data_IF_258048816239
#
_entry.id   IF_258048816239
#
_cell.length_a   1.000
_cell.length_b   1.000
_cell.length_c   1.000
_cell.angle_alpha   90.00
_cell.angle_beta   90.00
_cell.angle_gamma   90.00
#
_symmetry.space_group_name_H-M   'P 1'
#
loop_
_entity.id
_entity.type
_entity.pdbx_description
1 polymer ?
#
# COMPACT_ATOMS: atom_id res chain seq x y z
N UNK A 1 9.92 -10.02 17.35
CA UNK A 1 10.11 -9.92 15.96
C UNK A 1 11.06 -8.78 15.39
N UNK A 2 11.84 -9.08 14.75
CA UNK A 2 12.80 -7.99 14.18
C UNK A 2 11.64 -7.74 12.68
N UNK A 3 10.75 -7.26 13.01
CA UNK A 3 10.22 -6.62 11.38
C UNK A 3 11.07 -5.49 10.86
N UNK A 4 11.34 -5.71 9.60
CA UNK A 4 12.11 -4.47 8.59
C UNK A 4 11.45 -3.35 9.35
N UNK A 5 12.82 -2.96 10.08
CA UNK A 5 13.00 -1.03 11.01
C UNK A 5 12.43 0.13 9.79
N UNK A 6 13.04 -0.17 8.20
CA UNK A 6 13.26 0.56 7.20
C UNK A 6 11.37 1.32 6.50
N UNK A 7 11.09 2.37 6.79
CA UNK A 7 10.07 2.90 6.00
C UNK A 7 10.11 2.60 4.17
N UNK A 8 9.48 2.24 3.81
CA UNK A 8 9.01 2.40 2.49
C UNK A 8 8.45 3.07 2.02
N UNK A 9 9.24 3.70 1.02
CA UNK A 9 8.74 4.84 0.18
C UNK A 9 7.57 4.33 -0.78
N UNK A 10 6.23 4.75 -0.63
CA UNK A 10 5.11 4.87 -2.15
C UNK A 10 4.95 6.24 -2.51
N UNK A 11 5.36 5.97 -4.04
CA UNK A 11 4.89 7.12 -4.70
C UNK A 11 3.60 7.01 -5.24
N UNK A 12 2.71 8.02 -4.94
CA UNK A 12 1.11 8.10 -5.87
C UNK A 12 0.92 9.58 -6.12
N UNK A 13 0.18 9.73 -6.95
CA UNK A 13 -0.80 10.87 -7.37
C UNK A 13 -2.25 10.73 -6.76
N UNK A 14 -2.74 12.21 -6.92
CA UNK A 14 -4.25 11.91 -6.37
C UNK A 14 -4.54 12.59 -7.69
N UNK A 15 -5.93 12.23 -7.88
CA UNK A 15 -6.87 13.16 -9.50
C UNK A 15 -8.65 13.54 -8.72
N UNK A 16 -8.43 14.98 -8.35
CA UNK A 16 -9.89 15.53 -8.16
C UNK A 16 -10.65 15.06 -9.44
N UNK A 17 -11.97 14.30 -9.06
CA UNK A 17 -12.72 14.19 -10.27
C UNK A 17 -13.35 15.50 -10.23
N UNK A 18 -13.45 16.13 -9.49
CA UNK A 18 -14.74 17.35 -9.33
C UNK A 18 -14.39 18.78 -8.53
N UNK A 19 -14.26 20.02 -9.03
CA UNK A 19 -13.31 21.50 -8.85
C UNK A 19 -14.65 21.59 -7.22
N UNK A 20 -13.56 21.51 -6.22
CA UNK A 20 -14.00 22.07 -5.16
C UNK A 20 -15.15 23.33 -4.92
N UNK A 21 -14.56 24.66 -5.59
CA UNK A 21 -15.56 25.63 -5.70
C UNK A 21 -16.93 25.53 -6.33
N UNK A 22 -16.48 24.52 -7.68
CA UNK A 22 -18.28 24.69 -8.40
C UNK A 22 -18.29 23.55 -8.87
N UNK A 23 -18.21 22.15 -8.32
CA UNK A 23 -18.68 21.13 -8.37
C UNK A 23 -18.89 20.21 -9.21
N UNK A 24 -17.77 21.18 -10.30
CA UNK A 24 -17.94 21.09 -11.98
C UNK A 24 -16.92 19.57 -12.11
N UNK A 25 -16.93 18.52 -12.90
CA UNK A 25 -15.80 17.24 -13.19
C UNK A 25 -15.24 18.24 -14.31
N UNK A 26 -13.79 17.64 -13.49
CA UNK A 26 -12.40 18.35 -14.08
C UNK A 26 -12.73 16.87 -15.60
N UNK A 27 -11.96 18.06 -16.44
CA UNK A 27 -11.86 17.56 -17.81
C UNK A 27 -10.35 16.39 -17.97
N UNK A 28 -10.29 15.14 -18.19
CA UNK A 28 -9.46 14.30 -18.20
C UNK A 28 -7.94 14.38 -17.46
N UNK A 29 -7.43 15.63 -17.56
CA UNK A 29 -6.10 15.41 -17.82
C UNK A 29 -4.85 16.16 -16.69
N UNK A 30 -5.37 16.36 -15.76
CA UNK A 30 -4.54 16.85 -14.54
C UNK A 30 -4.50 15.46 -13.48
N UNK A 31 -3.33 15.28 -13.83
CA UNK A 31 -2.65 14.57 -12.65
C UNK A 31 -2.18 15.22 -11.89
N UNK A 32 -2.61 14.56 -10.37
CA UNK A 32 -1.87 15.76 -9.25
C UNK A 32 -0.11 15.82 -9.02
N UNK A 33 0.17 16.28 -8.67
CA UNK A 33 1.73 16.09 -8.31
C UNK A 33 1.63 14.51 -7.47
N UNK A 34 3.43 13.89 -7.96
CA UNK A 34 3.85 13.15 -7.26
C UNK A 34 3.85 13.48 -6.13
N UNK A 35 3.54 12.39 -5.18
CA UNK A 35 3.48 12.33 -3.93
C UNK A 35 4.17 11.53 -3.46
N UNK A 36 4.74 11.19 -1.93
CA UNK A 36 5.64 10.46 -1.10
C UNK A 36 4.76 9.97 -0.34
N UNK A 37 4.38 8.37 0.10
CA UNK A 37 3.93 8.15 1.41
C UNK A 37 4.49 7.03 1.95
N UNK A 38 4.89 7.28 3.36
CA UNK A 38 5.90 6.08 4.12
C UNK A 38 4.46 5.02 4.80
N UNK A 39 5.10 3.96 4.53
CA UNK A 39 4.88 2.43 4.96
C UNK A 39 5.98 1.99 5.85
N UNK A 40 5.32 0.87 6.70
CA UNK A 40 6.49 -0.17 7.51
C UNK A 40 5.76 -1.24 7.14
N UNK A 41 6.29 -2.08 7.50
CA UNK A 41 6.10 -3.33 7.81
C UNK A 41 4.78 -3.92 8.98
N UNK A 42 5.61 -2.92 9.76
CA UNK A 42 4.86 -2.73 10.98
C UNK A 42 3.54 -2.60 10.67
N UNK A 43 3.16 -1.38 10.00
CA UNK A 43 1.76 -1.09 9.90
C UNK A 43 1.36 -2.03 8.88
N UNK A 44 1.54 -3.05 8.60
CA UNK A 44 0.72 -3.95 7.36
C UNK A 44 0.47 -5.20 8.52
N UNK A 45 1.36 -5.35 9.37
CA UNK A 45 1.02 -6.44 10.48
C UNK A 45 0.42 -6.25 11.55
N UNK A 46 0.22 -4.78 11.85
CA UNK A 46 -1.24 -3.90 12.15
C UNK A 46 -2.40 -3.82 11.66
N UNK A 47 -2.32 -3.69 10.52
CA UNK A 47 -3.42 -4.04 9.69
C UNK A 47 -4.22 -5.20 9.24
N UNK A 48 -3.22 -6.35 9.08
CA UNK A 48 -3.93 -7.70 9.02
C UNK A 48 -4.31 -8.81 10.23
N UNK A 49 -3.60 -8.01 11.60
CA UNK A 49 -3.87 -7.62 13.28
C UNK A 49 -2.89 -9.46 12.61
N UNK A 50 -2.57 -10.50 12.19
CA UNK A 50 -1.78 -11.69 12.06
C UNK A 50 -0.97 -11.85 13.26
N UNK A 51 -1.23 -12.66 14.05
CA UNK A 51 -0.04 -13.48 15.29
C UNK A 51 1.21 -14.46 13.83
N UNK A 52 2.36 -14.66 14.93
CA UNK A 52 3.23 -15.27 14.08
C UNK A 52 2.14 -17.09 13.37
N UNK A 53 1.42 -17.53 14.21
CA UNK A 53 0.55 -18.92 14.16
C UNK A 53 -0.52 -18.75 12.55
N UNK A 54 -1.18 -17.12 12.46
CA UNK A 54 -1.14 -17.11 11.42
C UNK A 54 -0.60 -16.57 10.04
N UNK A 55 0.95 -16.74 9.82
CA UNK A 55 1.69 -16.78 8.84
C UNK A 55 1.84 -17.91 8.20
N UNK A 56 1.50 -19.10 9.28
CA UNK A 56 1.71 -20.23 8.84
C UNK A 56 0.49 -20.51 7.90
N UNK A 57 -0.48 -20.36 7.88
CA UNK A 57 -1.80 -20.52 6.84
C UNK A 57 -1.47 -19.25 5.83
N UNK A 58 -1.04 -18.49 5.57
CA UNK A 58 -0.82 -17.24 5.10
C UNK A 58 -0.10 -17.65 3.87
N UNK A 59 -1.05 -18.21 2.57
CA UNK A 59 -0.13 -18.21 1.23
C UNK A 59 0.57 -17.32 0.72
N UNK A 60 1.58 -17.43 0.09
CA UNK A 60 2.56 -16.13 -0.26
C UNK A 60 1.72 -16.05 -1.83
N UNK A 61 1.05 -16.40 -2.58
CA UNK A 61 -0.16 -15.70 -3.65
C UNK A 61 -1.09 -15.30 -3.38
N UNK A 62 -1.71 -15.21 -2.20
CA UNK A 62 -2.74 -14.16 -1.16
C UNK A 62 -2.25 -12.85 -1.30
N UNK A 63 -0.83 -12.80 -1.17
CA UNK A 63 -0.43 -11.40 -0.39
C UNK A 63 -0.42 -10.28 -1.66
N UNK A 64 -0.26 -11.14 -3.27
CA UNK A 64 -0.75 -9.76 -4.02
C UNK A 64 -1.48 -8.65 -3.98
N UNK A 65 -3.14 -9.84 -3.81
CA UNK A 65 -4.07 -8.76 -3.31
C UNK A 65 -4.18 -7.79 -2.01
N UNK A 66 -4.26 -8.43 -1.31
CA UNK A 66 -4.03 -8.23 0.14
C UNK A 66 -3.16 -7.21 0.23
N UNK A 67 -1.65 -7.24 -0.10
CA UNK A 67 -0.45 -6.07 -0.05
C UNK A 67 -1.21 -4.78 -0.84
N UNK A 68 -2.17 -4.75 -2.00
CA UNK A 68 -2.49 -4.21 -3.05
C UNK A 68 -3.25 -3.39 -2.37
N UNK A 69 -4.63 -3.67 -1.86
CA UNK A 69 -5.49 -3.60 -1.07
C UNK A 69 -5.28 -2.53 0.16
N UNK A 70 -4.24 -3.51 1.12
CA UNK A 70 -3.69 -2.82 2.03
C UNK A 70 -3.34 -1.43 1.71
N UNK A 71 -2.31 -0.99 1.09
CA UNK A 71 -1.84 0.17 -0.04
C UNK A 71 -2.43 0.93 -0.32
N UNK A 72 -3.48 0.36 -0.77
CA UNK A 72 -4.64 1.36 -1.42
C UNK A 72 -5.53 1.75 -0.33
N UNK A 73 -6.15 1.48 0.62
CA UNK A 73 -7.15 1.88 1.98
C UNK A 73 -6.05 2.64 3.11
N UNK A 74 -4.88 2.23 3.05
CA UNK A 74 -4.10 3.13 4.07
C UNK A 74 -3.73 4.39 3.42
N UNK A 75 -2.90 4.69 1.83
CA UNK A 75 -2.81 6.08 1.39
C UNK A 75 -4.39 6.52 1.32
N UNK A 76 -5.22 5.68 0.59
CA UNK A 76 -6.36 6.65 0.56
C UNK A 76 -7.03 7.13 1.96
N UNK A 77 -6.87 7.01 2.97
CA UNK A 77 -7.32 6.65 4.11
C UNK A 77 -6.44 8.30 5.09
N UNK A 78 -5.15 8.37 4.91
CA UNK A 78 -4.19 9.41 5.60
C UNK A 78 -3.87 10.41 4.47
N UNK A 79 -3.93 9.77 3.21
CA UNK A 79 -3.53 11.08 2.21
C UNK A 79 -4.44 11.64 1.79
N UNK A 80 -5.64 11.24 1.05
CA UNK A 80 -6.91 11.36 0.31
C UNK A 80 -7.99 12.49 0.72
N UNK A 81 -8.34 12.71 -0.12
CA UNK A 81 -9.63 13.79 0.41
C UNK A 81 -10.93 13.08 0.20
N UNK A 82 -12.36 13.29 0.32
CA UNK A 82 -13.39 12.55 -0.04
C UNK A 82 -13.70 12.29 -1.29
N UNK A 83 -13.31 13.52 -2.41
CA UNK A 83 -13.00 13.55 -3.64
C UNK A 83 -12.22 13.17 -4.32
N UNK A 84 -11.19 12.94 -4.01
CA UNK A 84 -9.50 12.48 -4.37
C UNK A 84 -9.72 11.22 -4.86
N UNK A 85 -9.50 10.83 -6.02
CA UNK A 85 -8.77 9.34 -6.62
C UNK A 85 -7.16 9.61 -6.69
N UNK A 86 -7.02 7.98 -5.58
CA UNK A 86 -5.70 7.80 -5.08
C UNK A 86 -5.68 6.79 -6.72
N UNK A 87 -4.08 7.60 -7.06
CA UNK A 87 -3.39 6.34 -8.28
C UNK A 87 -1.82 6.10 -7.90
N UNK A 88 -2.13 4.85 -7.72
CA UNK A 88 -0.22 4.37 -7.47
C UNK A 88 -0.33 3.48 -8.69
N UNK A 89 1.35 3.39 -8.69
CA UNK A 89 1.53 2.94 -10.11
C UNK A 89 1.99 1.60 -9.97
N UNK A 90 0.89 0.74 -10.64
CA UNK A 90 1.50 -0.45 -10.66
C UNK A 90 2.56 -1.29 -10.81
N UNK A 91 4.19 -0.65 -10.92
CA UNK A 91 5.08 -1.02 -10.61
C UNK A 91 5.83 -0.95 -9.09
N UNK A 92 4.82 0.36 -8.47
CA UNK A 92 4.96 0.66 -7.15
C UNK A 92 3.82 -0.83 -6.23
N UNK A 93 3.03 -0.56 -6.76
CA UNK A 93 2.55 -1.21 -6.08
C UNK A 93 2.95 -2.85 -5.88
N UNK A 94 3.47 -3.59 -7.19
CA UNK A 94 4.55 -4.85 -7.02
C UNK A 94 5.43 -4.64 -6.53
N UNK A 95 6.28 -4.08 -6.43
CA UNK A 95 7.92 -3.56 -5.95
C UNK A 95 6.85 -4.35 -4.12
N UNK A 96 6.16 -3.63 -3.66
CA UNK A 96 5.80 -3.65 -2.00
C UNK A 96 5.24 -4.75 -1.88
N UNK A 97 4.47 -5.20 -2.97
CA UNK A 97 4.07 -6.72 -2.50
C UNK A 97 5.21 -7.89 -2.39
N UNK A 98 6.33 -7.63 -3.58
CA UNK A 98 7.81 -8.26 -3.54
C UNK A 98 8.41 -8.13 -2.11
N UNK A 99 7.83 -6.64 -1.40
CA UNK A 99 8.86 -6.82 0.07
C UNK A 99 7.71 -7.50 1.14
N UNK A 100 6.68 -7.26 0.86
CA UNK A 100 5.70 -7.77 2.22
C UNK A 100 6.01 -9.82 2.02
N UNK A 101 6.50 -10.11 0.42
CA UNK A 101 6.06 -11.94 0.09
C UNK A 101 7.84 -12.39 0.59
N UNK A 102 8.78 -11.33 0.30
CA UNK A 102 10.15 -11.58 0.90
C UNK A 102 10.40 -11.75 2.64
N UNK A 103 9.56 -10.66 3.15
CA UNK A 103 9.52 -10.62 4.78
C UNK A 103 8.63 -11.70 5.60
N UNK A 104 7.18 -11.80 4.89
CA UNK A 104 6.52 -13.25 4.78
C UNK A 104 7.44 -14.69 4.86
N UNK A 105 7.52 -14.55 3.99
CA UNK A 105 8.53 -15.83 3.74
C UNK A 105 9.84 -16.12 4.41
N UNK A 106 10.49 -14.90 4.48
CA UNK A 106 11.56 -14.63 5.93
C UNK A 106 11.40 -15.24 7.21
N UNK A 107 10.12 -14.62 7.67
CA UNK A 107 9.37 -15.34 8.99
C UNK A 107 8.72 -16.47 8.66
N UNK A 108 7.80 -17.07 7.98
CA UNK A 108 7.68 -18.35 7.75
C UNK A 108 9.07 -19.57 7.34
N UNK A 109 10.38 -19.17 7.73
CA UNK A 109 11.56 -19.65 7.07
C UNK A 109 11.60 -20.25 5.79
N UNK A 110 11.17 -19.88 5.03
CA UNK A 110 11.11 -20.12 3.37
C UNK A 110 12.34 -19.35 2.56
N UNK A 111 12.64 -18.37 3.47
CA UNK A 111 13.56 -17.65 2.62
C UNK A 111 14.38 -17.29 3.83
N UNK A 112 16.17 -18.00 3.78
CA UNK A 112 17.42 -17.64 4.47
C UNK A 112 17.61 -15.96 4.81
N UNK A 113 17.85 -15.43 5.70
CA UNK A 113 18.28 -14.19 5.75
C UNK A 113 19.52 -13.90 5.05
#
# INVERSE_FOLDING_TARGET
>A
MDINKEPIIVKYRKKQNECKCCGRPFTESEFGELREFEVTMKKFFEWTNWSKEDLKDVYLEDLDQMVSEWLYDTINFYACDMEDVLLIDKSEGKRIVQIVKSEVGRLKGIYSA
#
